data_IF_056961595352
#
_entry.id   IF_056961595352
#
_cell.length_a   1.000
_cell.length_b   1.000
_cell.length_c   1.000
_cell.angle_alpha   90.00
_cell.angle_beta   90.00
_cell.angle_gamma   90.00
#
_symmetry.space_group_name_H-M   'P 1'
#
loop_
_entity.id
_entity.type
_entity.pdbx_description
1 polymer ?
#
# COMPACT_ATOMS: atom_id res chain seq x y z
N UNK A 1 -14.14 -23.25 -15.38
CA UNK A 1 -12.38 -22.64 -15.32
C UNK A 1 -12.94 -21.50 -14.51
N UNK A 2 -13.03 -20.64 -13.53
CA UNK A 2 -13.27 -19.70 -12.94
C UNK A 2 -12.19 -18.17 -13.64
N UNK A 3 -12.82 -16.90 -13.89
CA UNK A 3 -12.05 -15.95 -14.52
C UNK A 3 -10.82 -15.68 -13.71
N UNK A 4 -9.37 -15.67 -14.37
CA UNK A 4 -8.29 -14.95 -14.01
C UNK A 4 -8.18 -14.02 -13.39
N UNK A 5 -8.18 -13.88 -11.86
CA UNK A 5 -8.27 -12.56 -11.17
C UNK A 5 -6.89 -11.90 -11.92
N UNK A 6 -6.86 -10.93 -12.28
CA UNK A 6 -5.64 -9.71 -12.43
C UNK A 6 -4.96 -9.29 -10.98
N UNK A 7 -4.00 -10.18 -10.43
CA UNK A 7 -3.62 -9.64 -9.21
C UNK A 7 -2.22 -8.21 -9.48
N UNK A 8 -2.66 -7.59 -8.67
CA UNK A 8 -1.55 -6.13 -8.62
C UNK A 8 -0.69 -6.47 -7.10
N UNK A 9 0.93 -6.82 -7.24
CA UNK A 9 1.64 -6.76 -6.66
C UNK A 9 1.72 -5.02 -5.82
N UNK A 10 2.17 -4.84 -4.67
CA UNK A 10 2.11 -3.71 -3.91
C UNK A 10 4.01 -3.31 -4.61
N UNK A 11 4.45 -2.34 -5.28
CA UNK A 11 5.52 -1.79 -4.99
C UNK A 11 6.68 -1.13 -4.22
N UNK A 12 5.61 -1.25 -2.90
CA UNK A 12 6.27 -0.91 -1.68
C UNK A 12 7.17 -2.75 -1.00
N UNK A 13 7.75 -3.26 -2.23
CA UNK A 13 8.67 -4.56 -1.78
C UNK A 13 10.01 -3.89 -1.83
N UNK A 14 10.30 -3.22 -0.63
CA UNK A 14 11.78 -2.54 -1.09
C UNK A 14 12.61 -3.45 0.51
N UNK A 15 14.01 -3.64 -0.31
CA UNK A 15 15.22 -4.13 0.65
C UNK A 15 14.60 -4.91 2.00
N UNK A 16 15.12 -6.01 1.86
CA UNK A 16 15.98 -7.13 2.85
C UNK A 16 15.07 -7.38 3.82
N UNK A 17 14.26 -6.28 4.89
CA UNK A 17 13.45 -6.52 5.79
C UNK A 17 12.10 -6.71 5.84
N UNK A 18 10.86 -6.43 4.53
CA UNK A 18 9.70 -6.72 4.66
C UNK A 18 9.27 -7.58 3.01
N UNK A 19 9.60 -9.03 3.65
CA UNK A 19 9.01 -10.10 2.86
C UNK A 19 7.33 -10.38 2.93
N UNK A 20 7.05 -9.80 3.27
CA UNK A 20 5.12 -9.59 3.70
C UNK A 20 4.50 -8.42 2.44
N UNK A 21 4.78 -9.22 1.12
CA UNK A 21 4.38 -8.72 0.16
C UNK A 21 2.93 -9.02 -0.59
N UNK A 22 2.02 -7.92 -0.47
CA UNK A 22 0.32 -7.64 -0.89
C UNK A 22 0.00 -7.64 -2.19
N UNK A 23 -0.74 -8.69 -2.70
CA UNK A 23 -1.61 -8.37 -3.82
C UNK A 23 -2.71 -7.83 -3.95
N UNK A 24 -3.55 -7.57 -4.63
CA UNK A 24 -4.38 -6.48 -4.85
C UNK A 24 -5.45 -6.96 -5.82
N UNK A 25 -6.61 -8.14 -6.05
CA UNK A 25 -7.66 -7.35 -7.33
C UNK A 25 -8.83 -6.78 -7.21
N UNK A 26 -9.40 -6.86 -8.16
CA UNK A 26 -10.82 -6.28 -8.49
C UNK A 26 -11.83 -7.61 -8.86
N UNK A 27 -12.76 -7.74 -8.33
CA UNK A 27 -14.21 -9.18 -9.03
C UNK A 27 -15.65 -8.74 -8.05
N UNK A 28 -16.18 -8.76 -9.22
CA UNK A 28 -17.96 -8.66 -8.60
C UNK A 28 -17.96 -7.43 -8.10
N UNK A 29 -17.16 -6.01 -8.16
CA UNK A 29 -17.14 -5.27 -7.29
C UNK A 29 -16.56 -4.73 -6.18
N UNK A 30 -15.78 -6.12 -5.20
CA UNK A 30 -15.33 -6.38 -4.52
C UNK A 30 -13.53 -6.03 -4.75
N UNK A 31 -12.69 -5.58 -3.53
CA UNK A 31 -11.74 -5.74 -3.60
C UNK A 31 -11.20 -6.58 -2.80
N UNK A 32 -10.26 -7.63 -3.72
CA UNK A 32 -9.38 -8.86 -3.06
C UNK A 32 -8.01 -8.41 -2.38
N UNK A 33 -8.08 -9.05 -1.71
CA UNK A 33 -6.47 -8.87 -1.19
C UNK A 33 -6.01 -9.98 -0.51
N UNK A 34 -4.49 -10.52 -0.78
CA UNK A 34 -4.16 -11.23 -0.48
C UNK A 34 -2.21 -11.56 0.21
N UNK A 35 -1.89 -12.29 0.55
CA UNK A 35 -0.62 -12.15 0.71
C UNK A 35 0.33 -13.00 0.05
N UNK A 36 1.58 -12.56 -0.63
CA UNK A 36 2.00 -13.41 -1.77
C UNK A 36 2.99 -14.88 -1.32
N UNK A 37 3.09 -14.85 0.32
CA UNK A 37 3.63 -16.02 1.13
C UNK A 37 1.81 -16.92 1.13
N UNK A 38 1.04 -16.37 0.88
CA UNK A 38 -0.12 -16.95 1.77
C UNK A 38 -1.50 -16.92 0.28
N UNK A 39 -1.18 -17.39 -0.76
CA UNK A 39 -2.03 -17.29 -1.79
C UNK A 39 -3.55 -17.91 -1.65
N UNK A 40 -3.51 -18.58 -0.52
CA UNK A 40 -4.69 -19.22 -0.50
C UNK A 40 -5.97 -18.21 0.48
N UNK A 41 -5.26 -17.41 1.31
CA UNK A 41 -5.33 -16.78 2.50
C UNK A 41 -6.04 -15.22 1.28
N UNK A 42 -7.10 -14.97 0.94
CA UNK A 42 -7.94 -13.93 0.15
C UNK A 42 -9.29 -13.76 1.22
N UNK A 43 -8.84 -12.18 1.28
CA UNK A 43 -9.45 -11.54 2.03
C UNK A 43 -10.49 -10.67 1.52
N UNK A 44 -11.90 -10.74 1.15
CA UNK A 44 -12.46 -9.74 0.47
C UNK A 44 -13.13 -8.75 1.23
N UNK A 45 -12.92 -7.32 0.72
CA UNK A 45 -13.44 -5.86 1.26
C UNK A 45 -14.60 -5.37 0.10
N UNK A 46 -14.69 -4.57 0.45
CA UNK A 46 -15.11 -3.05 -0.49
C UNK A 46 -14.50 -2.21 -0.66
N UNK A 47 -14.30 -2.11 -1.94
CA UNK A 47 -13.48 -0.83 -2.45
C UNK A 47 -13.13 -0.10 -1.84
N UNK A 48 -14.40 0.94 -1.02
CA UNK A 48 -14.60 2.09 -0.07
C UNK A 48 -13.92 2.50 0.93
N UNK A 49 -14.45 0.19 1.71
CA UNK A 49 -13.55 0.59 2.92
C UNK A 49 -11.77 0.41 3.10
N UNK A 50 -11.45 -0.30 2.00
CA UNK A 50 -9.94 -0.82 1.93
C UNK A 50 -9.54 0.72 1.48
N UNK A 51 -10.33 1.67 0.74
CA UNK A 51 -9.51 2.92 0.10
C UNK A 51 -9.70 4.60 1.49
N UNK A 52 -10.46 3.95 2.96
CA UNK A 52 -10.88 4.13 4.22
C UNK A 52 -9.44 3.72 4.96
N UNK A 53 -9.52 2.65 4.96
CA UNK A 53 -8.21 2.39 5.62
C UNK A 53 -6.87 2.48 5.10
N UNK A 54 -6.46 2.56 4.13
CA UNK A 54 -5.33 3.01 3.63
C UNK A 54 -4.92 4.79 4.24
N UNK A 55 -6.38 5.29 3.53
CA UNK A 55 -5.75 6.68 4.13
C UNK A 55 -5.65 7.13 5.49
N UNK A 56 -6.45 6.09 6.55
CA UNK A 56 -6.21 6.33 7.89
C UNK A 56 -4.80 5.70 8.13
N UNK A 57 -4.21 4.59 7.32
CA UNK A 57 -3.16 4.36 8.09
C UNK A 57 -1.57 5.15 7.63
N UNK A 58 -1.91 5.52 6.61
CA UNK A 58 -1.14 6.46 5.49
C UNK A 58 -1.32 8.28 6.59
N UNK A 59 -2.58 8.26 7.27
CA UNK A 59 -1.82 9.65 7.85
C UNK A 59 -1.67 9.20 9.45
N UNK A 60 -1.66 8.16 9.75
CA UNK A 60 -1.22 7.73 10.99
C UNK A 60 0.53 7.46 10.81
N UNK A 61 0.75 7.07 9.57
CA UNK A 61 2.13 6.44 9.31
C UNK A 61 2.89 8.01 9.05
N UNK A 62 2.47 9.02 8.95
CA UNK A 62 3.21 10.54 8.89
C UNK A 62 3.18 11.16 9.98
N UNK A 63 2.05 11.21 10.70
CA UNK A 63 1.75 11.36 11.85
C UNK A 63 3.20 11.12 12.97
N UNK A 64 3.36 9.98 12.82
CA UNK A 64 4.26 9.01 13.98
C UNK A 64 5.71 8.93 13.06
N UNK A 65 6.39 9.56 11.89
CA UNK A 65 7.26 9.57 11.59
C UNK A 65 8.05 10.89 11.49
N UNK A 66 8.73 11.50 12.64
CA UNK A 66 9.01 12.75 12.80
C UNK A 66 10.61 12.54 11.25
N UNK A 67 11.05 11.64 10.96
CA UNK A 67 11.91 11.74 9.70
C UNK A 67 11.39 12.45 8.58
N UNK A 68 9.99 12.69 8.12
CA UNK A 68 9.95 13.14 7.10
C UNK A 68 9.98 14.89 7.06
N UNK A 69 11.64 15.13 7.36
CA UNK A 69 11.87 16.38 7.26
C UNK A 69 11.72 16.84 6.02
N UNK A 70 10.63 18.10 6.26
CA UNK A 70 10.74 19.23 5.43
C UNK A 70 12.46 19.77 4.25
N UNK A 71 11.93 19.31 3.08
CA UNK A 71 13.39 19.65 2.65
C UNK A 71 12.98 21.01 2.67
N UNK A 72 13.81 22.10 3.38
CA UNK A 72 14.28 23.30 3.87
C UNK A 72 14.34 23.74 2.42
N UNK A 73 13.93 24.98 1.77
CA UNK A 73 14.22 25.80 0.48
C UNK A 73 15.37 26.45 0.95
N UNK A 74 16.84 25.93 0.25
CA UNK A 74 17.95 26.50 0.59
C UNK A 74 18.02 28.08 0.21
N UNK A 75 18.05 28.67 1.44
CA UNK A 75 18.97 30.34 0.78
C UNK A 75 20.10 30.27 -0.06
N UNK A 76 19.90 30.67 -1.39
CA UNK A 76 20.85 31.14 -2.10
C UNK A 76 21.41 32.50 -1.47
N UNK A 77 23.03 32.40 -1.05
CA UNK A 77 23.41 34.18 -0.68
C UNK A 77 24.04 34.64 -2.06
N UNK A 78 23.07 35.83 -2.02
CA UNK A 78 23.96 36.64 -3.27
C UNK A 78 25.25 36.83 -3.24
N UNK A 79 26.44 36.70 -3.63
CA UNK A 79 27.65 38.00 -4.45
C UNK A 79 28.14 37.96 -5.85
#
# INVERSE_FOLDING_TARGET
MAPALVWQKSSFSGDEDAPNCLELATHEGAALLRESDAPGDVLRTRPQALAGLIRHVCATATAGNPRSGRRSPGSRPSS
#
